data_IF_951386372752
#
_entry.id   IF_951386372752
#
_cell.length_a   1.000
_cell.length_b   1.000
_cell.length_c   1.000
_cell.angle_alpha   90.00
_cell.angle_beta   90.00
_cell.angle_gamma   90.00
#
_symmetry.space_group_name_H-M   'P 1'
#
loop_
_entity.id
_entity.type
_entity.pdbx_description
1 polymer ?
#
# COMPACT_ATOMS: atom_id res chain seq x y z
N UNK A 1 -6.16 -10.64 -4.80
CA UNK A 1 -5.60 -11.86 -5.06
C UNK A 1 -6.42 -13.32 -5.71
N UNK A 2 -7.46 -12.77 -6.34
CA UNK A 2 -8.25 -13.80 -7.07
C UNK A 2 -7.27 -15.34 -8.31
N UNK A 3 -6.92 -16.28 -7.86
CA UNK A 3 -5.81 -16.80 -7.91
C UNK A 3 -5.64 -17.11 -9.34
N UNK A 4 -7.11 -18.05 -9.68
CA UNK A 4 -7.13 -18.44 -11.09
C UNK A 4 -7.63 -17.75 -11.91
N UNK A 5 -8.10 -16.57 -11.56
CA UNK A 5 -8.71 -15.51 -12.96
C UNK A 5 -7.88 -15.37 -13.68
N UNK A 6 -6.56 -14.42 -13.44
CA UNK A 6 -5.67 -14.58 -14.52
C UNK A 6 -5.46 -15.67 -15.68
N UNK A 7 -5.14 -16.74 -14.98
CA UNK A 7 -4.84 -18.43 -15.85
C UNK A 7 -6.51 -18.60 -16.48
N UNK A 8 -7.48 -18.61 -15.92
CA UNK A 8 -8.78 -18.56 -16.67
C UNK A 8 -8.93 -17.46 -18.11
N UNK A 9 -8.61 -16.18 -17.96
CA UNK A 9 -8.76 -15.35 -18.85
C UNK A 9 -7.70 -15.58 -19.47
N UNK A 10 -6.35 -15.85 -19.32
CA UNK A 10 -5.58 -16.29 -20.33
C UNK A 10 -5.98 -17.23 -22.03
N UNK A 11 -6.29 -18.61 -20.89
CA UNK A 11 -6.78 -19.94 -21.43
C UNK A 11 -7.91 -19.77 -22.18
N UNK A 12 -9.00 -18.67 -22.11
CA UNK A 12 -10.06 -18.60 -22.74
C UNK A 12 -10.44 -17.13 -23.33
N UNK A 13 -9.20 -16.54 -24.04
CA UNK A 13 -9.62 -15.39 -24.25
C UNK A 13 -10.58 -15.11 -25.34
N UNK A 14 -10.91 -16.58 -26.51
CA UNK A 14 -11.56 -16.55 -27.59
C UNK A 14 -13.57 -16.30 -27.11
N UNK A 15 -13.53 -17.19 -25.99
CA UNK A 15 -14.47 -17.39 -25.13
C UNK A 15 -14.95 -15.87 -24.52
N UNK A 16 -14.06 -15.41 -24.47
CA UNK A 16 -13.83 -14.13 -23.46
C UNK A 16 -14.24 -12.56 -24.48
N UNK A 17 -13.63 -12.60 -26.27
CA UNK A 17 -14.21 -11.66 -26.64
C UNK A 17 -14.95 -10.85 -26.59
N UNK A 18 -14.97 -9.79 -26.56
CA UNK A 18 -16.10 -8.74 -26.44
C UNK A 18 -15.94 -7.38 -26.56
N UNK A 19 -17.25 -6.48 -26.75
CA UNK A 19 -16.76 -4.80 -26.92
C UNK A 19 -16.36 -4.25 -26.08
N UNK A 20 -16.82 -4.47 -24.53
CA UNK A 20 -16.58 -3.92 -23.34
C UNK A 20 -16.65 -4.66 -22.29
N UNK A 21 -16.26 -4.52 -21.33
CA UNK A 21 -16.31 -5.13 -19.83
C UNK A 21 -17.28 -4.62 -19.30
N UNK A 22 -18.03 -4.56 -18.20
CA UNK A 22 -18.61 -4.17 -16.93
C UNK A 22 -17.97 -4.59 -16.09
N UNK A 23 -17.29 -4.08 -14.49
CA UNK A 23 -17.33 -4.74 -14.14
C UNK A 23 -17.87 -4.98 -12.54
N UNK A 24 -17.77 -6.40 -11.90
CA UNK A 24 -18.98 -6.64 -10.81
C UNK A 24 -19.00 -5.78 -9.66
N UNK A 25 -17.82 -4.78 -9.37
CA UNK A 25 -18.20 -3.88 -8.22
C UNK A 25 -18.40 -2.45 -8.62
N UNK A 26 -19.28 -1.68 -8.06
CA UNK A 26 -19.69 -0.21 -7.94
C UNK A 26 -19.67 -0.02 -6.88
N UNK A 27 -20.51 1.64 -6.38
CA UNK A 27 -21.16 1.98 -5.49
C UNK A 27 -21.83 3.18 -5.96
N UNK A 28 -22.15 3.83 -4.54
CA UNK A 28 -23.02 5.28 -4.53
C UNK A 28 -21.60 5.88 -3.61
N UNK A 29 -21.92 7.38 -4.12
CA UNK A 29 -21.36 8.29 -3.39
C UNK A 29 -22.35 8.90 -2.02
N UNK A 30 -22.20 9.83 -1.21
CA UNK A 30 -22.76 10.01 0.65
C UNK A 30 -23.80 10.88 0.01
N UNK A 31 -24.08 11.30 -1.53
CA UNK A 31 -25.53 11.60 -1.88
C UNK A 31 -26.27 10.49 -2.81
N UNK A 32 -25.98 9.07 -2.57
CA UNK A 32 -26.83 8.13 -2.85
C UNK A 32 -26.67 8.07 -4.59
N UNK A 33 -25.51 9.01 -5.03
CA UNK A 33 -25.43 8.73 -6.56
C UNK A 33 -24.12 8.07 -6.90
N UNK A 34 -24.46 6.67 -7.98
CA UNK A 34 -23.72 6.07 -8.49
C UNK A 34 -22.59 6.37 -9.04
N UNK A 35 -21.73 6.02 -8.77
CA UNK A 35 -20.41 6.02 -9.18
C UNK A 35 -19.63 4.82 -9.88
N UNK A 36 -18.86 5.61 -10.80
CA UNK A 36 -18.21 5.27 -11.99
C UNK A 36 -16.54 5.19 -12.20
N UNK A 37 -16.00 4.17 -12.00
CA UNK A 37 -14.54 3.69 -11.84
C UNK A 37 -14.09 3.61 -13.23
N UNK A 38 -13.16 4.17 -13.09
CA UNK A 38 -12.47 3.85 -14.43
C UNK A 38 -10.91 3.02 -14.42
N UNK A 39 -10.84 2.06 -13.07
CA UNK A 39 -9.93 2.18 -12.43
C UNK A 39 -9.53 1.39 -10.95
N UNK A 40 -8.77 1.13 -10.93
CA UNK A 40 -8.14 0.84 -9.75
C UNK A 40 -6.95 0.90 -9.32
N UNK A 41 -6.55 1.15 -8.45
CA UNK A 41 -4.49 1.05 -7.72
C UNK A 41 -4.44 -0.16 -7.66
N UNK A 42 -3.13 -0.68 -8.35
CA UNK A 42 -2.37 -1.73 -8.35
C UNK A 42 -2.36 -2.08 -6.63
N UNK A 43 -1.84 -3.25 -6.40
CA UNK A 43 -1.34 -3.61 -4.71
C UNK A 43 -0.03 -4.43 -4.81
N UNK A 44 0.83 -3.98 -3.98
CA UNK A 44 2.36 -4.97 -3.26
C UNK A 44 1.60 -5.01 -2.02
N UNK A 45 1.82 -6.54 -1.45
CA UNK A 45 1.48 -6.76 -0.36
C UNK A 45 2.43 -7.47 0.10
N UNK A 46 3.53 -7.62 1.35
CA UNK A 46 4.75 -7.74 2.06
C UNK A 46 4.54 -8.04 3.39
N UNK A 47 5.33 -9.55 3.72
CA UNK A 47 5.58 -9.27 4.94
C UNK A 47 7.40 -9.36 5.63
N UNK A 48 7.44 -8.21 6.07
CA UNK A 48 8.89 -8.19 6.68
C UNK A 48 8.95 -8.84 7.84
N UNK A 49 10.00 -9.95 8.51
CA UNK A 49 10.55 -10.13 9.51
C UNK A 49 12.07 -10.32 9.60
N UNK A 50 11.99 -10.00 10.81
CA UNK A 50 13.52 -9.98 11.61
C UNK A 50 13.75 -10.64 13.00
N UNK A 51 14.74 -11.73 13.08
CA UNK A 51 15.01 -12.59 13.87
C UNK A 51 16.28 -12.02 14.80
N UNK A 52 15.89 -11.96 16.77
CA UNK A 52 16.75 -11.96 16.92
C UNK A 52 17.72 -13.08 17.39
N UNK A 53 17.64 -12.89 19.02
CA UNK A 53 18.31 -14.21 20.28
C UNK A 53 17.60 -15.26 19.46
N UNK A 54 17.68 -16.68 19.53
CA UNK A 54 17.03 -17.99 19.41
C UNK A 54 15.90 -18.39 20.05
N UNK A 55 15.23 -17.58 21.61
CA UNK A 55 14.66 -17.27 22.44
C UNK A 55 14.48 -15.72 22.85
N UNK A 56 13.18 -15.54 23.51
CA UNK A 56 12.77 -14.10 24.13
C UNK A 56 14.45 -14.40 25.23
N UNK A 57 14.51 -13.10 25.72
CA UNK A 57 15.86 -12.79 26.99
C UNK A 57 15.16 -11.57 27.76
N UNK A 58 15.34 -12.10 28.71
CA UNK A 58 15.23 -11.03 30.30
C UNK A 58 15.70 -9.29 29.69
N UNK A 59 14.64 -8.60 29.70
CA UNK A 59 15.11 -7.60 29.14
C UNK A 59 15.82 -6.62 29.52
N UNK A 60 16.31 -7.01 30.68
CA UNK A 60 18.01 -6.46 31.22
C UNK A 60 19.13 -6.60 30.34
N UNK A 61 19.08 -7.61 29.46
CA UNK A 61 20.30 -7.82 28.81
C UNK A 61 19.86 -6.58 27.41
N UNK A 62 19.27 -5.86 27.50
CA UNK A 62 18.87 -5.36 25.94
C UNK A 62 20.25 -4.23 25.77
N UNK A 63 21.36 -3.83 26.76
CA UNK A 63 22.15 -3.06 26.61
C UNK A 63 23.22 -4.50 26.05
N UNK A 64 23.06 -5.49 25.61
CA UNK A 64 24.27 -6.24 24.75
C UNK A 64 23.60 -7.33 23.81
N UNK A 65 22.30 -7.33 24.02
CA UNK A 65 21.26 -8.40 23.04
C UNK A 65 20.51 -7.50 21.95
N UNK A 66 20.59 -7.49 20.86
CA UNK A 66 20.14 -6.85 20.14
C UNK A 66 18.64 -7.59 19.96
N UNK A 67 17.80 -6.29 19.63
CA UNK A 67 15.66 -6.49 19.74
C UNK A 67 15.46 -6.39 17.96
N UNK A 68 14.96 -7.27 18.05
CA UNK A 68 14.58 -7.37 16.66
C UNK A 68 13.57 -6.35 16.41
N UNK A 69 12.80 -5.61 17.50
CA UNK A 69 11.64 -4.57 17.45
C UNK A 69 12.21 -3.56 16.65
N UNK A 70 13.09 -3.22 17.29
CA UNK A 70 14.12 -1.48 17.03
C UNK A 70 14.92 -1.96 16.22
N UNK A 71 15.42 -3.03 15.54
CA UNK A 71 15.43 -3.31 14.10
C UNK A 71 14.44 -3.18 13.26
N UNK A 72 13.56 -3.61 13.37
CA UNK A 72 12.48 -3.37 12.22
C UNK A 72 12.07 -2.11 12.00
N UNK A 73 11.55 -1.32 13.09
CA UNK A 73 11.44 0.53 13.78
C UNK A 73 12.43 0.81 12.79
N UNK A 74 13.75 0.37 12.89
CA UNK A 74 14.51 1.56 11.73
C UNK A 74 14.14 1.35 10.48
N UNK A 75 14.11 -0.42 10.34
CA UNK A 75 13.93 -0.36 8.41
C UNK A 75 12.61 0.66 7.78
N UNK A 76 11.74 0.44 9.09
CA UNK A 76 10.72 0.96 8.40
C UNK A 76 10.51 2.26 8.30
N UNK A 77 10.93 2.86 9.63
CA UNK A 77 11.09 4.54 9.72
C UNK A 77 12.11 5.31 8.11
N UNK A 78 13.17 4.30 7.47
CA UNK A 78 13.92 4.62 6.24
C UNK A 78 12.86 4.26 4.86
N UNK A 79 11.39 4.03 5.20
CA UNK A 79 10.83 3.55 3.78
C UNK A 79 9.60 5.43 3.61
N UNK A 80 9.38 5.43 4.92
CA UNK A 80 8.54 6.76 4.79
C UNK A 80 8.86 7.49 5.75
N UNK A 81 8.90 9.10 5.41
CA UNK A 81 8.94 10.08 6.28
C UNK A 81 8.19 10.79 7.28
N UNK A 82 7.83 11.57 7.75
CA UNK A 82 6.92 12.26 7.95
C UNK A 82 5.97 13.25 7.54
N UNK A 83 6.29 13.72 6.15
CA UNK A 83 5.75 14.31 5.32
C UNK A 83 4.83 13.48 4.44
N UNK A 84 5.66 11.98 4.96
CA UNK A 84 4.66 10.99 3.72
C UNK A 84 5.22 10.70 2.53
N UNK A 85 6.24 11.48 2.84
CA UNK A 85 7.07 11.11 1.08
C UNK A 85 7.45 9.54 1.58
N UNK A 86 8.21 8.72 0.32
CA UNK A 86 8.24 7.54 0.33
C UNK A 86 9.98 7.36 -0.06
N UNK A 87 10.85 6.84 0.50
CA UNK A 87 12.48 7.43 0.50
C UNK A 87 12.91 6.10 0.01
N UNK A 88 11.67 5.18 -0.81
CA UNK A 88 12.45 3.54 -1.70
C UNK A 88 13.10 4.35 -3.16
N UNK A 89 14.86 4.25 -3.39
CA UNK A 89 15.21 4.69 -4.67
C UNK A 89 14.60 4.55 -5.70
N UNK A 90 14.17 5.15 -6.56
CA UNK A 90 13.08 5.09 -8.26
C UNK A 90 11.83 4.68 -7.58
N UNK A 91 11.29 4.67 -6.53
CA UNK A 91 10.03 4.60 -6.56
C UNK A 91 9.00 5.45 -7.39
N UNK A 92 9.32 6.67 -7.67
CA UNK A 92 8.19 7.72 -8.26
C UNK A 92 8.60 7.90 -9.82
N UNK A 93 9.02 6.62 -10.27
CA UNK A 93 10.03 7.42 -11.39
C UNK A 93 8.92 6.57 -12.16
N UNK A 94 8.29 5.35 -12.38
CA UNK A 94 6.65 5.15 -12.71
C UNK A 94 5.15 6.03 -12.77
N UNK A 95 5.40 6.78 -11.32
CA UNK A 95 4.38 7.67 -11.33
C UNK A 95 4.14 8.82 -12.29
N UNK A 96 3.48 8.66 -12.88
CA UNK A 96 2.92 9.73 -14.35
C UNK A 96 2.20 11.09 -13.66
N UNK A 97 2.49 12.19 -14.04
CA UNK A 97 1.83 13.42 -13.93
C UNK A 97 0.12 13.09 -14.27
N UNK A 98 -0.57 13.60 -13.67
CA UNK A 98 -2.42 13.31 -14.37
C UNK A 98 -2.14 14.83 -15.51
N UNK A 99 -2.61 13.73 -16.53
CA UNK A 99 -2.85 14.77 -17.62
C UNK A 99 -4.36 15.80 -17.52
N UNK A 100 -4.47 16.85 -18.62
CA UNK A 100 -5.85 17.22 -18.33
C UNK A 100 -7.25 17.34 -18.41
N UNK A 101 -7.16 16.08 -18.70
CA UNK A 101 -8.43 15.65 -18.85
C UNK A 101 -9.04 14.73 -17.57
N UNK A 102 -7.78 14.14 -16.99
CA UNK A 102 -8.10 13.60 -15.60
C UNK A 102 -7.83 14.40 -14.45
N UNK A 103 -7.17 15.79 -14.79
CA UNK A 103 -7.54 16.51 -13.93
C UNK A 103 -8.92 17.43 -13.37
N UNK A 104 -9.63 17.52 -14.60
CA UNK A 104 -10.92 18.11 -15.26
C UNK A 104 -12.09 16.63 -14.74
N UNK A 105 -11.66 15.47 -14.54
CA UNK A 105 -13.02 14.26 -14.47
C UNK A 105 -12.56 14.23 -12.86
N UNK A 106 -11.34 14.47 -12.14
CA UNK A 106 -11.60 14.33 -11.11
C UNK A 106 -11.77 15.71 -10.09
N UNK A 107 -11.72 16.91 -11.09
CA UNK A 107 -12.58 18.13 -10.55
C UNK A 107 -14.03 18.24 -10.53
N UNK A 108 -14.21 17.36 -11.52
CA UNK A 108 -15.95 17.22 -11.44
C UNK A 108 -16.38 15.71 -10.47
N UNK A 109 -15.36 15.25 -9.87
CA UNK A 109 -15.97 14.25 -9.03
C UNK A 109 -16.56 15.02 -7.81
N UNK A 110 -17.62 14.53 -7.47
CA UNK A 110 -18.20 15.23 -5.86
C UNK A 110 -16.92 14.82 -4.79
N UNK A 111 -16.92 16.11 -4.10
CA UNK A 111 -16.63 16.55 -3.24
C UNK A 111 -17.19 16.13 -1.51
N UNK A 112 -16.63 14.77 -0.91
CA UNK A 112 -17.38 14.26 -0.46
C UNK A 112 -15.96 14.30 1.37
N UNK A 113 -15.46 15.27 1.41
CA UNK A 113 -14.38 14.98 2.07
C UNK A 113 -15.09 15.38 3.84
N UNK A 114 -15.97 16.31 3.86
CA UNK A 114 -16.67 16.33 4.92
C UNK A 114 -16.89 15.59 5.47
N UNK A 115 -17.85 15.00 4.86
CA UNK A 115 -18.61 13.22 5.00
C UNK A 115 -17.95 12.33 5.32
N UNK A 116 -17.31 12.13 4.86
CA UNK A 116 -15.75 10.61 4.95
C UNK A 116 -15.53 11.34 6.29
N UNK A 117 -14.47 12.48 6.22
CA UNK A 117 -14.19 12.73 7.61
C UNK A 117 -14.93 12.89 8.45
N UNK A 118 -16.08 12.89 9.00
CA UNK A 118 -17.24 12.70 10.04
C UNK A 118 -17.63 11.85 9.90
N UNK A 119 -17.71 10.73 8.95
CA UNK A 119 -18.18 9.32 9.76
C UNK A 119 -16.73 8.52 9.95
N UNK A 120 -15.50 8.91 9.69
CA UNK A 120 -14.30 8.36 10.11
C UNK A 120 -14.28 8.68 11.61
N UNK A 121 -14.77 9.91 11.88
CA UNK A 121 -14.53 10.49 13.05
C UNK A 121 -13.15 11.28 13.15
N UNK A 122 -12.62 11.46 12.51
CA UNK A 122 -11.36 11.76 12.30
C UNK A 122 -11.33 13.80 12.54
N UNK A 123 -10.18 14.05 13.40
CA UNK A 123 -10.03 16.07 13.23
C UNK A 123 -9.85 16.54 12.04
N UNK A 124 -8.85 15.53 11.33
CA UNK A 124 -8.24 15.80 10.21
C UNK A 124 -7.86 14.87 9.35
N UNK A 125 -7.43 14.90 8.00
CA UNK A 125 -6.83 13.77 7.07
C UNK A 125 -5.68 13.95 7.21
N UNK A 126 -5.00 13.06 6.78
CA UNK A 126 -3.23 12.97 6.77
C UNK A 126 -2.84 14.22 6.06
N UNK A 127 -1.97 15.26 7.12
CA UNK A 127 -1.33 16.25 6.92
C UNK A 127 -2.16 17.36 6.36
N UNK A 128 -3.18 17.45 6.84
CA UNK A 128 -4.19 18.35 6.74
C UNK A 128 -4.53 18.21 4.93
N UNK A 129 -4.72 17.18 4.11
CA UNK A 129 -5.65 17.43 3.18
C UNK A 129 -6.40 17.67 2.65
N UNK A 130 -6.72 18.40 1.79
CA UNK A 130 -8.26 19.05 1.89
C UNK A 130 -8.44 19.12 0.04
N UNK A 131 -9.49 19.49 -0.65
CA UNK A 131 -10.24 20.07 -1.47
C UNK A 131 -9.72 19.31 -2.70
N UNK A 132 -8.98 19.45 -3.77
CA UNK A 132 -8.76 19.37 -5.41
C UNK A 132 -7.72 18.05 -4.36
N UNK A 133 -6.65 18.22 -3.58
CA UNK A 133 -5.63 17.45 -3.05
C UNK A 133 -5.95 16.24 -2.66
N UNK A 134 -7.41 16.05 -1.81
CA UNK A 134 -7.93 14.91 -0.87
C UNK A 134 -8.34 14.19 -2.37
N UNK A 135 -8.74 14.40 -3.50
CA UNK A 135 -9.42 13.97 -4.37
C UNK A 135 -8.44 12.99 -5.24
N UNK A 136 -7.19 14.58 -5.51
CA UNK A 136 -6.21 13.55 -6.46
C UNK A 136 -4.96 12.72 -5.69
N UNK A 137 -4.75 12.86 -4.38
CA UNK A 137 -4.16 12.25 -3.77
C UNK A 137 -4.67 10.84 -3.51
N UNK A 138 -5.82 10.43 -3.44
CA UNK A 138 -6.92 9.61 -3.11
C UNK A 138 -6.63 8.69 -4.38
N UNK A 139 -6.64 9.27 -5.60
CA UNK A 139 -6.69 8.31 -6.81
C UNK A 139 -5.82 8.11 -7.12
N UNK A 140 -4.56 9.01 -7.76
CA UNK A 140 -3.57 9.11 -8.50
C UNK A 140 -2.42 8.56 -7.64
N UNK A 141 -2.02 8.82 -6.37
CA UNK A 141 -0.47 9.02 -5.30
C UNK A 141 -0.51 7.53 -4.77
N UNK A 142 0.34 6.74 -5.39
CA UNK A 142 0.78 6.07 -4.48
C UNK A 142 1.14 5.63 -3.27
N UNK A 143 1.37 4.53 -2.76
CA UNK A 143 1.80 4.79 -0.37
C UNK A 143 2.50 3.54 -0.19
N UNK A 144 2.69 3.77 0.99
CA UNK A 144 3.14 2.83 1.63
C UNK A 144 3.13 2.63 2.67
N UNK A 145 2.02 2.40 3.12
CA UNK A 145 1.05 1.63 4.77
C UNK A 145 1.75 0.48 5.59
N UNK A 146 1.88 0.93 6.52
CA UNK A 146 2.05 -0.80 7.67
C UNK A 146 0.14 -1.37 7.80
N UNK A 147 -0.23 -2.22 7.75
CA UNK A 147 -1.31 -3.18 7.84
C UNK A 147 -1.05 -3.89 9.00
N UNK A 148 -0.19 -3.77 9.51
CA UNK A 148 0.04 -4.41 11.27
C UNK A 148 1.87 -4.67 11.68
N UNK A 149 1.69 -4.59 12.58
CA UNK A 149 3.15 -4.81 13.27
C UNK A 149 3.11 -5.56 15.06
N UNK A 150 3.79 -6.29 14.81
CA UNK A 150 3.95 -7.46 15.59
C UNK A 150 5.04 -7.49 16.09
N UNK A 151 5.22 -7.69 17.53
CA UNK A 151 6.66 -7.80 18.45
C UNK A 151 6.42 -7.94 20.12
N UNK A 152 7.24 -9.26 20.39
CA UNK A 152 7.15 -9.89 22.26
C UNK A 152 5.55 -10.06 22.39
N UNK A 153 5.90 -8.93 23.89
CA UNK A 153 4.09 -9.03 24.39
C UNK A 153 3.37 -8.61 24.06
N UNK A 154 2.31 -8.42 24.02
CA UNK A 154 1.27 -7.92 22.87
C UNK A 154 -0.03 -8.20 24.30
N UNK A 155 -0.35 -8.50 25.49
CA UNK A 155 -1.05 -9.21 26.37
C UNK A 155 -1.59 -8.04 27.55
N UNK A 156 -2.25 -7.75 28.56
CA UNK A 156 -2.38 -6.90 29.41
C UNK A 156 -0.80 -7.12 30.54
N UNK A 157 -0.81 -5.96 31.52
CA UNK A 157 0.04 -5.31 32.33
C UNK A 157 1.63 -5.66 31.96
N UNK A 158 2.72 -6.17 32.05
CA UNK A 158 3.82 -5.85 31.73
C UNK A 158 4.99 -7.26 31.80
N UNK A 159 5.58 -7.32 30.62
CA UNK A 159 6.70 -8.42 30.75
C UNK A 159 8.08 -8.19 30.69
N UNK A 160 8.89 -8.42 31.18
CA UNK A 160 10.19 -7.69 31.18
C UNK A 160 11.22 -8.75 29.89
N UNK A 161 10.52 -8.45 29.12
CA UNK A 161 11.26 -9.19 28.13
C UNK A 161 11.89 -8.18 26.36
N UNK A 162 12.93 -9.36 25.88
CA UNK A 162 13.52 -8.95 24.63
C UNK A 162 12.67 -10.04 23.89
N UNK A 163 12.20 -9.41 22.47
CA UNK A 163 11.49 -10.66 21.73
C UNK A 163 12.67 -11.02 20.77
N UNK A 164 12.36 -12.64 20.70
CA UNK A 164 13.14 -12.88 19.50
C UNK A 164 12.83 -12.71 18.04
N UNK A 165 11.83 -12.16 17.66
CA UNK A 165 11.12 -11.94 16.18
C UNK A 165 9.92 -10.73 16.53
N UNK A 166 10.34 -10.16 15.54
CA UNK A 166 9.54 -8.92 14.89
C UNK A 166 9.00 -9.28 14.20
N UNK A 167 7.55 -8.87 13.24
CA UNK A 167 6.90 -8.77 11.56
C UNK A 167 6.18 -7.64 11.41
N UNK A 168 6.59 -7.08 10.30
CA UNK A 168 5.48 -6.10 9.69
C UNK A 168 4.89 -6.71 8.34
N UNK A 169 3.72 -6.37 8.09
CA UNK A 169 2.76 -6.90 6.62
C UNK A 169 2.57 -5.12 6.49
N UNK A 170 3.08 -4.77 5.38
CA UNK A 170 3.14 -3.54 4.44
C UNK A 170 2.12 -3.99 3.35
N UNK A 171 1.53 -3.13 2.64
CA UNK A 171 1.07 -2.38 1.78
C UNK A 171 1.11 -1.57 0.74
N UNK A 172 1.39 -1.35 -0.13
CA UNK A 172 1.92 -0.41 -1.20
C UNK A 172 0.81 -0.40 -2.43
N UNK A 173 0.04 0.91 -2.18
CA UNK A 173 -0.69 0.80 -3.94
C UNK A 173 -0.44 1.66 -4.70
N UNK A 174 -0.41 0.97 -6.05
CA UNK A 174 0.28 1.23 -6.79
C UNK A 174 -0.37 2.06 -7.94
N UNK A 175 0.58 2.94 -8.23
CA UNK A 175 0.02 3.74 -9.59
C UNK A 175 0.13 3.35 -11.19
N UNK A 176 -0.95 3.94 -12.07
CA UNK A 176 -0.65 3.00 -13.27
C UNK A 176 0.57 2.25 -13.89
N UNK A 177 1.66 3.02 -13.69
CA UNK A 177 2.76 2.56 -14.45
C UNK A 177 3.86 1.46 -13.66
N UNK A 178 3.40 1.30 -12.62
CA UNK A 178 4.51 0.67 -11.26
C UNK A 178 3.75 -0.85 -11.16
N UNK A 179 4.77 -1.61 -10.74
CA UNK A 179 4.48 -3.02 -11.28
C UNK A 179 4.57 -3.85 -9.78
N UNK A 180 4.04 -4.74 -9.42
CA UNK A 180 4.37 -5.18 -8.18
C UNK A 180 5.99 -5.80 -8.36
N UNK A 181 6.64 -6.63 -8.80
CA UNK A 181 7.66 -6.84 -8.84
C UNK A 181 8.66 -5.88 -9.22
N UNK A 182 8.36 -4.89 -9.62
CA UNK A 182 9.64 -3.78 -10.19
C UNK A 182 9.74 -3.12 -8.77
N UNK A 183 8.64 -3.04 -7.75
CA UNK A 183 8.75 -2.17 -6.20
C UNK A 183 8.74 -2.72 -5.60
N UNK A 184 8.65 -4.41 -5.44
CA UNK A 184 9.32 -4.98 -4.57
C UNK A 184 10.96 -5.36 -4.78
N UNK A 185 11.93 -5.73 -6.11
CA UNK A 185 12.82 -5.75 -6.15
C UNK A 185 13.62 -4.56 -5.76
N UNK A 186 12.94 -3.09 -5.66
CA UNK A 186 13.39 -1.60 -5.11
C UNK A 186 13.33 -1.47 -3.87
N UNK A 187 12.15 -2.30 -3.21
CA UNK A 187 12.21 -2.38 -1.50
C UNK A 187 13.12 -2.72 -1.03
N UNK A 188 13.56 -4.62 -1.73
CA UNK A 188 14.15 -5.10 -1.13
C UNK A 188 16.06 -4.60 -1.46
N UNK A 189 16.28 -3.94 -2.02
CA UNK A 189 17.48 -3.11 -2.66
C UNK A 189 17.49 -2.09 -1.44
N UNK A 190 16.29 -1.25 -1.60
CA UNK A 190 16.15 -0.43 -0.51
C UNK A 190 16.79 -0.69 0.88
N UNK A 191 16.02 -1.81 1.20
CA UNK A 191 16.06 -2.24 3.14
C UNK A 191 17.83 -3.08 2.64
N UNK A 192 18.88 -3.40 1.66
CA UNK A 192 19.98 -3.51 1.69
C UNK A 192 21.03 -2.63 1.56
N UNK A 193 20.55 -1.19 0.76
CA UNK A 193 21.50 -0.59 1.06
C UNK A 193 21.53 0.49 2.32
N UNK A 194 20.70 0.67 2.99
CA UNK A 194 20.26 0.79 4.41
C UNK A 194 20.97 0.14 5.89
N UNK A 195 21.52 -0.96 4.98
CA UNK A 195 22.01 -2.24 6.11
C UNK A 195 21.10 -3.56 6.71
N UNK A 196 19.69 -3.29 5.91
CA UNK A 196 18.84 -4.48 6.76
C UNK A 196 18.61 -5.91 5.85
N UNK A 197 20.11 -5.89 5.34
CA UNK A 197 19.77 -6.99 4.55
C UNK A 197 19.25 -8.51 5.51
N UNK A 198 19.63 -8.60 6.76
CA UNK A 198 19.16 -9.51 7.35
C UNK A 198 17.49 -9.91 7.83
N UNK A 199 16.85 -8.40 7.38
CA UNK A 199 15.06 -8.11 7.21
C UNK A 199 14.89 -9.34 6.57
N UNK A 200 14.56 -10.21 6.11
CA UNK A 200 13.57 -11.20 5.14
C UNK A 200 12.13 -10.51 4.69
N UNK A 201 12.02 -10.74 3.57
CA UNK A 201 10.64 -10.40 3.28
C UNK A 201 9.91 -12.11 2.79
N UNK A 202 8.78 -12.34 3.54
CA UNK A 202 8.51 -13.61 3.37
C UNK A 202 7.26 -13.88 2.44
N UNK A 203 7.97 -14.91 1.44
CA UNK A 203 7.68 -15.77 0.46
C UNK A 203 6.17 -15.33 -0.17
N UNK A 204 5.49 -15.45 0.99
CA UNK A 204 3.59 -15.10 0.62
C UNK A 204 3.71 -13.67 0.16
N UNK A 205 3.82 -13.28 -1.19
CA UNK A 205 3.74 -12.04 -1.53
C UNK A 205 2.22 -12.15 -2.62
N UNK A 206 1.21 -10.86 -2.13
CA UNK A 206 0.58 -10.66 -3.07
C UNK A 206 0.15 -9.52 -3.66
N UNK A 207 0.78 -9.77 -5.39
CA UNK A 207 0.57 -8.48 -6.43
C UNK A 207 -0.51 -8.52 -7.83
N UNK A 208 -1.16 -7.34 -7.02
CA UNK A 208 -2.12 -7.03 -8.55
C UNK A 208 -0.97 -5.73 -9.22
N UNK A 209 -1.36 -6.02 -10.41
CA UNK A 209 -1.32 -4.83 -11.15
C UNK A 209 -2.49 -3.62 -11.09
N UNK A 210 -1.73 -2.26 -11.34
CA UNK A 210 -2.98 -1.42 -11.54
C UNK A 210 -3.79 -1.40 -12.38
N UNK A 211 -5.11 -1.06 -12.76
CA UNK A 211 -5.87 -1.12 -14.29
C UNK A 211 -6.62 -0.16 -14.13
N UNK A 212 -6.93 1.11 -15.37
CA UNK A 212 -6.79 2.59 -15.87
C UNK A 212 -8.05 2.23 -17.48
N UNK A 213 -8.94 2.47 -17.29
CA UNK A 213 -9.21 2.59 -18.99
C UNK A 213 -9.00 4.10 -19.16
N UNK A 214 -8.94 4.62 -20.41
CA UNK A 214 -8.74 6.07 -21.04
C UNK A 214 -10.28 6.41 -21.10
N UNK A 215 -10.35 7.80 -20.57
CA UNK A 215 -11.36 8.46 -20.48
C UNK A 215 -11.99 8.80 -21.56
N UNK A 216 -11.42 8.81 -22.84
CA UNK A 216 -12.05 8.80 -24.43
C UNK A 216 -11.92 7.21 -24.54
N UNK A 217 -12.27 6.48 -24.09
CA UNK A 217 -12.76 5.39 -24.78
C UNK A 217 -14.43 4.86 -25.33
N UNK A 218 -14.84 4.80 -26.59
CA UNK A 218 -15.51 4.75 -26.68
C UNK A 218 -17.32 4.14 -26.43
N UNK A 219 -16.49 3.64 -24.88
CA UNK A 219 -17.49 2.83 -23.88
C UNK A 219 -17.91 3.70 -22.97
N UNK A 220 -16.84 4.27 -22.94
CA UNK A 220 -16.70 5.59 -21.27
C UNK A 220 -17.60 6.81 -21.73
#
# INVERSE_FOLDING_TARGET
GSPNVAAFVESNRQLLEADACIWECGGVNWRNEPVVSLGLKGILYVQLEVRGASQDVHSSMATVVPNPAWRLVWALSSLKDLEETIHIDGFYDKVLPPNQQEIDAINAMPLDEEETRQSLGLERFVKGVAGFDYKSRHILEPTCNICGLDSGYTGPGSKTVLPCLARAKLDFRLAPNQRPDDVLAKLRRHLDSHGFSDITIASQIEGENPARTPLDAPFV
#
